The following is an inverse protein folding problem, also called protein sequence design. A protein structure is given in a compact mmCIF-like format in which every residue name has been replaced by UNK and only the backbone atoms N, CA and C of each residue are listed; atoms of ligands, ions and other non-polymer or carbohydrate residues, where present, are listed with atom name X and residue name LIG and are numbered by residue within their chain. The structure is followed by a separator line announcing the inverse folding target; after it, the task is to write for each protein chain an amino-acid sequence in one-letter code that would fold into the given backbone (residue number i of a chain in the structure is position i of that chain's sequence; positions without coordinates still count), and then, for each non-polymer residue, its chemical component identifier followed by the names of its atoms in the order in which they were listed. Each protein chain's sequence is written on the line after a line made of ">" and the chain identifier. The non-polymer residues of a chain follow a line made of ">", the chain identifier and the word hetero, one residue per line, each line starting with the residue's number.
data_IF_076887672347
#
_entry.id   IF_076887672347
#
_cell.length_a   1.000
_cell.length_b   1.000
_cell.length_c   1.000
_cell.angle_alpha   90.00
_cell.angle_beta   90.00
_cell.angle_gamma   90.00
#
_symmetry.space_group_name_H-M   'P 1'
#
loop_
_entity.id
_entity.type
_entity.pdbx_description
1 polymer ?
#
# COMPACT_ATOMS: atom_id res chain seq x y z
N UNK A 1 6.78 9.44 -26.89
CA UNK A 1 6.61 8.96 -25.25
C UNK A 1 7.47 7.61 -24.99
N UNK A 2 7.97 7.15 -24.06
CA UNK A 2 7.74 5.55 -23.88
C UNK A 2 7.02 5.51 -23.08
N UNK A 3 6.26 4.18 -22.86
CA UNK A 3 5.04 4.05 -22.70
C UNK A 3 5.31 2.87 -21.38
N UNK A 4 5.12 3.71 -20.25
CA UNK A 4 5.20 2.86 -18.81
C UNK A 4 4.22 2.18 -19.00
N UNK A 5 4.53 0.75 -19.43
CA UNK A 5 3.48 -0.13 -19.38
C UNK A 5 3.96 -0.61 -17.87
N UNK A 6 2.89 0.23 -16.91
CA UNK A 6 3.25 -0.44 -15.59
C UNK A 6 2.77 -1.49 -15.24
N UNK A 7 3.41 -2.65 -14.97
CA UNK A 7 2.71 -3.82 -14.19
C UNK A 7 2.16 -3.87 -13.00
N UNK A 8 1.10 -4.47 -12.89
CA UNK A 8 -0.13 -4.58 -11.74
C UNK A 8 0.58 -5.71 -10.82
N UNK A 9 1.60 -5.39 -10.21
CA UNK A 9 1.98 -6.99 -9.31
C UNK A 9 0.72 -7.56 -8.33
N UNK A 10 -0.16 -6.59 -8.12
CA UNK A 10 -1.32 -7.07 -7.53
C UNK A 10 -2.61 -6.27 -7.01
N UNK A 11 -3.75 -7.48 -6.96
CA UNK A 11 -4.67 -6.54 -6.44
C UNK A 11 -5.76 -6.91 -5.25
N UNK A 12 -5.17 -6.09 -4.27
CA UNK A 12 -5.50 -6.01 -3.10
C UNK A 12 -7.06 -6.18 -2.84
N UNK A 13 -7.66 -7.03 -2.22
CA UNK A 13 -9.37 -6.70 -1.81
C UNK A 13 -8.96 -5.71 -0.33
N UNK A 14 -9.63 -4.56 -0.82
CA UNK A 14 -9.72 -3.33 0.74
C UNK A 14 -11.26 -3.63 0.78
N UNK A 15 -11.60 -3.23 2.42
CA UNK A 15 -12.86 -3.53 2.53
C UNK A 15 -13.02 -2.91 4.01
N UNK A 16 -14.43 -2.62 4.34
CA UNK A 16 -15.08 -2.23 5.86
C UNK A 16 -14.12 -2.86 7.12
N UNK A 17 -13.11 -2.16 7.75
CA UNK A 17 -12.46 -2.51 9.16
C UNK A 17 -11.42 -3.43 8.97
N UNK A 18 -11.25 -4.30 7.71
CA UNK A 18 -10.35 -5.38 7.26
C UNK A 18 -8.82 -4.61 6.58
N UNK A 19 -8.24 -5.12 7.36
CA UNK A 19 -6.48 -4.20 6.79
C UNK A 19 -6.05 -5.22 5.60
N UNK A 20 -5.85 -4.89 4.76
CA UNK A 20 -5.00 -5.84 3.81
C UNK A 20 -3.38 -5.37 3.74
N UNK A 21 -2.55 -6.52 3.80
CA UNK A 21 -1.33 -6.38 3.62
C UNK A 21 -0.61 -7.17 1.97
N UNK A 22 0.69 -6.53 1.77
CA UNK A 22 1.11 -6.68 0.65
C UNK A 22 2.74 -6.80 0.82
N UNK A 23 3.20 -7.97 0.41
CA UNK A 23 4.34 -8.13 0.36
C UNK A 23 4.54 -9.54 1.15
N UNK A 24 5.98 -10.25 0.91
CA UNK A 24 7.05 -8.96 1.10
C UNK A 24 7.55 -8.23 -0.37
N UNK A 25 7.60 -6.79 0.29
CA UNK A 25 7.92 -5.71 -1.15
C UNK A 25 9.52 -6.69 -1.55
N UNK A 26 9.70 -6.59 -2.95
CA UNK A 26 11.08 -6.86 -3.53
C UNK A 26 12.20 -6.28 -2.85
N UNK A 27 13.05 -6.84 -2.76
CA UNK A 27 14.58 -6.40 -2.25
C UNK A 27 15.31 -5.01 -3.50
N UNK A 28 15.16 -4.06 -3.24
CA UNK A 28 15.80 -3.10 -4.21
C UNK A 28 14.76 -2.65 -4.99
N UNK A 29 12.93 -2.57 -4.37
CA UNK A 29 12.08 -1.29 -5.06
C UNK A 29 12.49 -0.32 -4.12
N UNK A 30 12.14 0.84 -4.78
CA UNK A 30 12.75 2.40 -4.40
C UNK A 30 11.28 2.57 -3.77
N UNK A 31 10.29 2.93 -4.78
CA UNK A 31 9.00 3.38 -4.93
C UNK A 31 7.67 2.01 -5.00
N UNK A 32 6.77 2.55 -4.78
CA UNK A 32 5.32 1.58 -4.62
C UNK A 32 4.48 2.98 -5.48
N UNK A 33 3.47 1.90 -6.16
CA UNK A 33 2.22 3.12 -6.39
C UNK A 33 0.95 2.02 -5.86
N UNK A 34 0.12 2.71 -5.18
CA UNK A 34 -1.06 2.19 -4.41
C UNK A 34 -2.38 3.13 -5.46
N UNK A 35 -2.90 2.47 -6.60
CA UNK A 35 -3.94 2.80 -7.11
C UNK A 35 -5.12 2.21 -6.30
N UNK A 36 -6.26 3.06 -5.78
CA UNK A 36 -6.56 2.49 -4.51
C UNK A 36 -8.42 2.77 -5.48
N UNK A 37 -9.37 1.96 -5.49
CA UNK A 37 -10.63 2.88 -5.77
C UNK A 37 -11.60 3.50 -4.50
N UNK A 38 -10.99 3.56 -3.42
CA UNK A 38 -11.28 4.44 -2.41
C UNK A 38 -10.20 5.36 -1.54
N UNK A 39 -10.10 6.36 -1.20
CA UNK A 39 -9.14 6.46 0.18
C UNK A 39 -9.13 5.79 0.97
N UNK A 40 -7.61 5.37 1.35
CA UNK A 40 -7.44 4.39 2.39
C UNK A 40 -6.16 4.88 3.26
N UNK A 41 -5.82 4.61 4.52
CA UNK A 41 -4.43 4.63 5.37
C UNK A 41 -3.53 3.57 4.58
N UNK A 42 -1.99 4.28 4.53
CA UNK A 42 -1.27 3.41 4.05
C UNK A 42 0.04 3.25 5.21
N UNK A 43 0.54 2.00 5.78
CA UNK A 43 1.56 2.07 6.25
C UNK A 43 2.56 0.97 5.72
N UNK A 44 3.71 1.29 6.04
CA UNK A 44 5.43 0.20 5.69
C UNK A 44 5.66 -0.13 7.11
N UNK A 45 5.38 -1.27 6.99
CA UNK A 45 6.07 -1.68 7.96
C UNK A 45 7.23 -3.80 7.88
N UNK A 46 7.45 -4.07 9.02
CA UNK A 46 8.01 -5.25 9.07
C UNK A 46 7.13 -5.86 9.29
N UNK A 47 6.41 -6.12 9.48
CA UNK A 47 5.45 -6.93 9.74
C UNK A 47 4.28 -7.92 9.07
N UNK A 48 3.90 -8.51 9.00
CA UNK A 48 3.41 -9.44 7.37
C UNK A 48 2.05 -9.23 8.13
N UNK A 49 1.66 -9.56 9.40
CA UNK A 49 0.03 -9.56 10.00
C UNK A 49 -0.73 -7.98 9.79
N UNK A 50 -1.81 -8.18 9.82
CA UNK A 50 -3.14 -6.98 9.55
C UNK A 50 -3.04 -6.46 10.95
N UNK A 51 -3.57 -5.49 11.46
CA UNK A 51 -4.05 -4.47 12.28
C UNK A 51 -2.67 -3.79 12.70
N UNK A 52 -1.91 -3.46 11.69
CA UNK A 52 -0.75 -2.41 11.73
C UNK A 52 -1.37 -0.82 11.79
N UNK A 53 -2.34 -0.66 11.27
CA UNK A 53 -2.84 1.08 10.72
C UNK A 53 -3.50 1.48 11.78
N UNK A 54 -3.28 2.45 12.18
CA UNK A 54 -3.80 3.54 13.32
C UNK A 54 -3.83 4.96 12.37
N UNK A 55 -5.41 4.63 12.06
CA UNK A 55 -5.79 5.88 11.69
C UNK A 55 -5.78 7.34 12.00
N UNK A 56 -5.37 7.11 13.30
CA UNK A 56 -5.02 8.76 13.90
C UNK A 56 -3.69 9.23 13.27
N UNK A 57 -2.56 8.63 13.23
CA UNK A 57 -1.57 8.52 13.08
C UNK A 57 -0.84 8.03 11.25
N UNK A 58 -1.63 7.11 10.85
CA UNK A 58 -0.89 6.75 9.26
C UNK A 58 -1.52 7.61 7.95
N UNK A 59 -0.63 7.66 6.89
CA UNK A 59 -0.92 8.70 6.00
C UNK A 59 -2.11 8.27 5.47
N UNK A 60 -3.41 8.97 4.92
CA UNK A 60 -4.38 9.20 3.99
C UNK A 60 -3.79 8.99 2.07
N UNK A 61 -3.80 7.77 1.92
CA UNK A 61 -3.97 8.18 0.65
C UNK A 61 -5.69 8.07 -0.45
N UNK A 62 -5.37 8.98 -1.42
CA UNK A 62 -6.47 9.56 -2.03
C UNK A 62 -7.01 8.32 -2.85
N UNK A 63 -8.53 8.01 -3.20
CA UNK A 63 -8.26 7.12 -4.03
C UNK A 63 -7.88 7.52 -5.49
N UNK A 64 -8.44 6.74 -6.64
CA UNK A 64 -7.60 7.05 -7.96
C UNK A 64 -6.22 8.26 -8.08
N UNK A 65 -5.15 7.60 -7.16
CA UNK A 65 -4.04 8.86 -7.48
C UNK A 65 -3.15 8.17 -7.47
N UNK A 66 -2.71 7.25 -8.65
CA UNK A 66 -1.20 6.19 -8.98
C UNK A 66 -0.51 7.29 -8.43
N UNK A 67 -0.03 7.79 -7.78
CA UNK A 67 1.55 8.87 -7.49
C UNK A 67 2.17 7.69 -6.90
N UNK A 68 3.77 7.70 -6.84
CA UNK A 68 4.76 7.32 -6.50
C UNK A 68 5.31 7.31 -4.95
N UNK A 69 4.90 6.45 -4.21
CA UNK A 69 5.28 6.36 -2.73
C UNK A 69 6.85 6.32 -2.64
N UNK A 70 7.66 6.95 -2.21
CA UNK A 70 9.47 6.54 -1.69
C UNK A 70 8.94 5.31 -0.08
N UNK A 71 9.16 4.19 -0.86
CA UNK A 71 9.50 3.47 0.09
C UNK A 71 10.68 3.95 1.68
N UNK A 72 10.00 3.82 3.01
CA UNK A 72 11.09 4.60 3.93
C UNK A 72 12.37 3.61 3.80
N UNK A 73 13.17 4.45 3.77
CA UNK A 73 14.64 4.10 4.04
C UNK A 73 14.77 3.08 5.08
N UNK A 74 15.51 1.71 4.81
CA UNK A 74 15.61 0.66 5.81
C UNK A 74 16.21 1.20 7.41
N UNK A 75 15.80 2.44 7.93
CA UNK A 75 15.97 2.94 9.25
C UNK A 75 14.89 2.30 10.14
N UNK A 76 14.72 1.10 10.15
CA UNK A 76 14.15 0.66 11.48
C UNK A 76 13.76 -0.79 11.28
N UNK A 77 13.92 -1.11 9.99
CA UNK A 77 12.76 -2.53 9.80
C UNK A 77 14.03 -3.39 9.65
N UNK A 78 14.83 -4.00 10.35
CA UNK A 78 15.62 -5.59 10.22
C UNK A 78 14.90 -6.32 9.20
N UNK A 79 14.84 -6.14 7.78
CA UNK A 79 13.71 -7.37 7.30
C UNK A 79 13.14 -7.16 6.28
N UNK A 80 12.34 -7.81 5.92
CA UNK A 80 10.94 -7.57 4.71
C UNK A 80 10.20 -6.21 5.21
N UNK A 81 9.95 -5.88 4.29
CA UNK A 81 9.28 -4.58 4.20
C UNK A 81 7.50 -4.92 3.45
N UNK A 82 6.79 -4.54 4.48
CA UNK A 82 5.39 -4.52 4.15
C UNK A 82 4.56 -3.72 3.88
N UNK A 83 3.72 -3.35 3.05
CA UNK A 83 3.02 -2.56 2.68
C UNK A 83 1.21 -2.61 3.23
N UNK A 84 0.91 -2.05 4.29
CA UNK A 84 -0.49 -2.39 4.93
C UNK A 84 -1.36 -0.68 4.34
N UNK A 85 -3.09 -1.65 4.19
CA UNK A 85 -3.72 -0.69 3.32
C UNK A 85 -4.98 -0.65 3.68
N UNK A 86 -5.66 -0.04 4.07
CA UNK A 86 -7.04 -0.17 4.91
C UNK A 86 -7.55 1.23 4.31
N UNK A 87 -9.31 0.71 4.29
CA UNK A 87 -10.10 2.09 3.73
C UNK A 87 -10.32 3.36 4.59
N UNK A 88 -10.33 4.17 4.49
CA UNK A 88 -10.69 5.49 5.77
C UNK A 88 -12.36 5.29 5.93
N UNK A 89 -12.89 5.04 5.23
CA UNK A 89 -14.44 4.74 5.17
C UNK A 89 -15.34 3.65 5.04
N UNK A 90 -15.97 2.93 5.48
CA UNK A 90 -16.25 1.73 5.96
C UNK A 90 -17.74 2.06 4.50
N UNK A 91 -17.31 1.39 3.31
CA UNK A 91 -17.97 1.34 2.08
C UNK A 91 -17.96 -0.06 1.85
N UNK A 92 -18.60 -0.51 0.63
CA UNK A 92 -18.39 -1.95 -0.10
C UNK A 92 -16.99 -2.58 -0.15
N UNK A 93 -16.64 -3.50 -0.33
CA UNK A 93 -15.71 -4.17 -0.91
C UNK A 93 -14.89 -3.58 -2.53
N UNK A 94 -13.79 -2.95 -2.42
CA UNK A 94 -13.00 -2.79 -3.20
C UNK A 94 -11.54 -2.85 -3.37
N UNK A 95 -11.45 -2.65 -4.61
CA UNK A 95 -9.39 -2.73 -5.03
C UNK A 95 -8.60 -1.50 -4.89
N UNK A 96 -7.69 -2.26 -4.33
CA UNK A 96 -5.87 -1.63 -4.24
C UNK A 96 -5.25 -2.14 -4.60
N UNK A 97 -4.96 -1.38 -6.40
CA UNK A 97 -3.63 -1.85 -7.30
C UNK A 97 -2.12 -1.58 -6.68
N UNK A 98 -1.51 -2.80 -6.75
CA UNK A 98 -0.19 -2.32 -5.84
C UNK A 98 0.94 -2.40 -7.36
N UNK A 99 2.39 -1.25 -7.37
CA UNK A 99 2.84 -1.91 -8.36
C UNK A 99 4.60 -1.01 -7.68
N UNK A 100 5.23 -2.27 -8.07
CA UNK A 100 6.64 -1.96 -7.65
C UNK A 100 7.38 -1.31 -8.67
N UNK A 101 8.19 -0.23 -8.12
CA UNK A 101 9.24 0.96 -9.13
C UNK A 101 10.58 0.66 -8.63
#
# INVERSE_FOLDING_TARGET
>A
MPDYEWSVKTALNISSGAEAVYGPITAGTQYIIVDADSEVYIRFDGVATANQIDSANDARWPAKTPDPIAIPAKAGVSGSVYLHVKQTVSTASQKARIVEL
#
